data_IF_943608530735
#
_entry.id   IF_943608530735
#
_cell.length_a   1.000
_cell.length_b   1.000
_cell.length_c   1.000
_cell.angle_alpha   90.00
_cell.angle_beta   90.00
_cell.angle_gamma   90.00
#
_symmetry.space_group_name_H-M   'P 1'
#
loop_
_entity.id
_entity.type
_entity.pdbx_description
1 polymer ?
#
# COMPACT_ATOMS: atom_id res chain seq x y z
N UNK A 1 27.33 -40.39 59.37
CA UNK A 1 27.77 -39.66 58.09
C UNK A 1 27.80 -40.27 56.70
N UNK A 2 27.11 -39.44 55.73
CA UNK A 2 26.93 -38.52 55.02
C UNK A 2 25.22 -38.05 54.55
N UNK A 3 24.60 -37.51 54.62
CA UNK A 3 23.32 -37.18 53.64
C UNK A 3 23.75 -36.35 52.72
N UNK A 4 23.61 -37.10 51.29
CA UNK A 4 24.06 -36.33 50.10
C UNK A 4 22.76 -35.82 49.89
N UNK A 5 22.74 -34.42 49.81
CA UNK A 5 21.12 -33.29 49.39
C UNK A 5 21.73 -33.23 47.43
N UNK A 6 20.79 -33.73 47.23
CA UNK A 6 21.51 -33.69 45.24
C UNK A 6 20.33 -32.07 45.26
N UNK A 7 20.53 -30.87 44.50
CA UNK A 7 20.18 -29.77 44.64
C UNK A 7 19.78 -29.92 43.06
N UNK A 8 18.69 -30.25 42.74
CA UNK A 8 18.29 -30.23 41.26
C UNK A 8 18.35 -28.35 41.01
N UNK A 9 19.55 -28.19 39.73
CA UNK A 9 19.68 -26.64 39.13
C UNK A 9 18.71 -26.92 38.14
N UNK A 10 17.29 -26.49 38.52
CA UNK A 10 16.18 -26.44 37.10
C UNK A 10 16.64 -24.93 36.02
N UNK A 11 17.54 -25.17 35.23
CA UNK A 11 18.26 -24.04 33.94
C UNK A 11 16.41 -23.50 32.88
N UNK A 12 15.86 -22.61 33.68
CA UNK A 12 14.98 -22.22 32.32
C UNK A 12 15.40 -21.48 31.60
N UNK A 13 15.08 -22.03 30.37
CA UNK A 13 15.65 -21.61 29.19
C UNK A 13 14.29 -20.66 29.25
N UNK A 14 14.61 -19.69 28.73
CA UNK A 14 13.79 -18.55 28.05
C UNK A 14 14.06 -18.56 26.70
N UNK A 15 13.90 -18.87 26.29
CA UNK A 15 13.31 -18.68 24.69
C UNK A 15 12.65 -17.16 24.71
N UNK A 16 14.06 -16.80 24.11
CA UNK A 16 13.60 -14.97 23.69
C UNK A 16 13.36 -15.22 21.94
N UNK A 17 11.87 -15.12 22.14
CA UNK A 17 11.20 -14.85 20.57
C UNK A 17 11.84 -14.02 20.04
N UNK A 18 12.12 -13.24 19.29
CA UNK A 18 12.26 -12.58 18.46
C UNK A 18 11.17 -12.53 17.78
N UNK A 19 10.94 -11.47 18.29
CA UNK A 19 9.60 -10.62 17.44
C UNK A 19 10.12 -10.26 15.98
N UNK A 20 9.67 -10.86 15.49
CA UNK A 20 9.83 -10.55 13.64
C UNK A 20 9.75 -9.08 13.43
N UNK A 21 10.39 -8.38 13.07
CA UNK A 21 9.94 -6.65 12.83
C UNK A 21 8.82 -6.72 11.46
N UNK A 22 7.54 -6.48 11.78
CA UNK A 22 6.55 -6.28 11.08
C UNK A 22 6.70 -5.84 9.51
N UNK A 23 6.65 -6.69 8.76
CA UNK A 23 7.07 -6.19 7.14
C UNK A 23 6.26 -4.76 6.82
N UNK A 24 6.54 -4.53 5.67
CA UNK A 24 6.63 -2.78 5.45
C UNK A 24 4.40 -3.02 4.99
N UNK A 25 3.95 -4.07 4.50
CA UNK A 25 2.72 -4.01 4.16
C UNK A 25 2.07 -4.00 5.15
N UNK A 26 2.51 -5.10 6.29
CA UNK A 26 1.38 -5.12 8.00
C UNK A 26 1.69 -3.84 8.72
N UNK A 27 2.66 -2.98 7.83
CA UNK A 27 2.68 -1.67 8.88
C UNK A 27 1.70 -0.51 8.09
N UNK A 28 1.63 -0.68 6.70
CA UNK A 28 1.00 -0.07 5.59
C UNK A 28 -0.75 0.26 5.79
N UNK A 29 -1.29 -1.38 6.13
CA UNK A 29 -2.63 -1.36 6.14
C UNK A 29 -3.30 -0.58 7.82
N UNK A 30 -2.82 -0.77 8.67
CA UNK A 30 -2.93 -0.27 9.90
C UNK A 30 -3.34 1.41 9.54
N UNK A 31 -2.04 1.92 9.13
CA UNK A 31 -1.67 3.31 8.35
C UNK A 31 -3.27 3.43 7.76
N UNK A 32 -3.40 3.33 6.21
CA UNK A 32 -4.38 3.48 5.39
C UNK A 32 -5.69 3.45 6.29
N UNK A 33 -6.38 2.55 7.43
CA UNK A 33 -6.98 2.43 7.87
C UNK A 33 -7.66 3.59 8.57
N UNK A 34 -6.34 4.20 9.40
CA UNK A 34 -6.65 5.34 9.92
C UNK A 34 -6.74 6.69 9.22
N UNK A 35 -6.18 6.85 7.57
CA UNK A 35 -6.71 7.79 6.94
C UNK A 35 -7.95 7.80 5.79
N UNK A 36 -8.73 6.58 6.16
CA UNK A 36 -10.17 6.34 5.22
C UNK A 36 -11.03 7.65 5.69
N UNK A 37 -11.54 8.53 4.87
CA UNK A 37 -12.53 9.08 4.18
C UNK A 37 -12.79 10.14 3.63
N UNK A 38 -12.98 11.46 3.51
CA UNK A 38 -13.46 12.21 2.63
C UNK A 38 -12.39 13.17 2.30
N UNK A 39 -11.66 13.34 0.90
CA UNK A 39 -10.87 14.33 0.58
C UNK A 39 -10.97 15.59 -0.40
N UNK A 40 -11.06 16.69 0.32
CA UNK A 40 -10.84 17.98 -0.98
C UNK A 40 -9.84 18.04 -2.12
N UNK A 41 -10.12 18.55 -2.84
CA UNK A 41 -8.52 18.76 -3.91
C UNK A 41 -7.93 20.31 -3.16
N UNK A 42 -6.98 20.16 -3.11
CA UNK A 42 -6.15 21.57 -2.22
C UNK A 42 -5.41 22.15 -4.06
N UNK A 43 -4.76 21.29 -4.86
CA UNK A 43 -4.10 21.78 -5.69
C UNK A 43 -3.76 20.72 -6.87
N UNK A 44 -3.94 20.79 -7.94
CA UNK A 44 -4.13 19.69 -9.29
C UNK A 44 -3.68 20.25 -10.17
N UNK A 45 -3.05 19.29 -11.13
CA UNK A 45 -2.46 19.87 -12.43
C UNK A 45 -3.43 19.05 -13.34
N UNK A 46 -4.40 18.11 -12.94
CA UNK A 46 -5.21 17.15 -13.79
C UNK A 46 -6.63 17.29 -13.41
N UNK A 47 -7.45 16.89 -14.56
CA UNK A 47 -8.92 16.55 -14.30
C UNK A 47 -9.32 14.92 -13.37
N UNK A 48 -8.52 13.88 -13.07
CA UNK A 48 -8.21 13.32 -12.63
C UNK A 48 -8.37 13.50 -10.91
N UNK A 49 -7.75 15.13 -10.58
CA UNK A 49 -8.02 15.37 -8.89
C UNK A 49 -9.29 15.93 -8.56
N UNK A 50 -10.23 15.18 -8.33
CA UNK A 50 -11.51 15.82 -8.03
C UNK A 50 -11.65 15.17 -6.22
N UNK A 51 -12.75 16.64 -5.93
CA UNK A 51 -13.09 15.24 -4.19
C UNK A 51 -13.53 14.14 -4.69
N UNK A 52 -13.12 13.15 -3.39
CA UNK A 52 -12.88 12.09 -3.57
C UNK A 52 -12.74 11.28 -2.23
N UNK A 53 -13.83 10.40 -2.33
CA UNK A 53 -13.56 9.24 -1.04
C UNK A 53 -12.48 8.47 -0.78
N UNK A 54 -11.35 7.97 0.28
CA UNK A 54 -10.42 7.05 0.34
C UNK A 54 -11.23 5.91 1.06
N UNK A 55 -11.28 4.59 0.29
CA UNK A 55 -11.77 3.70 0.57
C UNK A 55 -11.40 2.52 0.58
N UNK A 56 -11.44 1.23 1.07
CA UNK A 56 -10.84 -0.06 1.10
C UNK A 56 -12.23 -0.27 -0.37
N UNK A 57 -11.69 -1.14 -1.42
CA UNK A 57 -12.19 -2.20 -2.46
C UNK A 57 -12.74 -3.13 -2.02
N UNK A 58 -12.63 -3.52 -0.34
CA UNK A 58 -13.36 -4.73 0.12
C UNK A 58 -12.50 -4.40 1.47
N UNK A 59 -13.97 -4.09 2.60
CA UNK A 59 -13.84 -3.93 4.06
C UNK A 59 -12.84 -5.43 4.56
N UNK A 60 -13.62 -6.44 4.12
CA UNK A 60 -13.37 -7.59 4.80
C UNK A 60 -11.75 -8.71 3.73
N UNK A 61 -11.81 -7.90 2.65
CA UNK A 61 -10.41 -8.53 2.07
C UNK A 61 -9.14 -6.93 2.10
N UNK A 62 -8.14 -6.80 2.96
CA UNK A 62 -7.25 -5.97 2.95
C UNK A 62 -6.67 -5.92 1.32
N UNK A 63 -6.20 -7.09 0.87
CA UNK A 63 -5.44 -7.50 -0.40
C UNK A 63 -6.22 -7.05 -1.38
N UNK A 64 -7.51 -7.17 -1.62
CA UNK A 64 -8.14 -6.02 -2.59
C UNK A 64 -7.88 -4.52 -2.98
N UNK A 65 -7.25 -4.32 -1.94
CA UNK A 65 -7.11 -2.52 -2.35
C UNK A 65 -7.34 -1.55 -2.03
N UNK A 66 -7.42 -0.54 -2.13
CA UNK A 66 -7.79 0.96 -1.84
C UNK A 66 -8.07 1.93 -3.31
N UNK A 67 -9.32 2.95 -2.77
CA UNK A 67 -9.42 3.84 -4.33
C UNK A 67 -9.48 4.92 -3.42
N UNK A 68 -8.96 5.74 -4.46
CA UNK A 68 -9.19 7.76 -4.17
C UNK A 68 -10.25 8.10 -5.05
N UNK A 69 -11.76 8.27 -4.50
CA UNK A 69 -12.68 8.13 -6.01
C UNK A 69 -12.67 7.05 -6.88
N UNK A 70 -13.43 7.23 -7.92
CA UNK A 70 -13.42 6.40 -8.72
C UNK A 70 -11.93 5.86 -9.87
N UNK A 71 -11.28 6.85 -10.13
CA UNK A 71 -10.36 7.07 -11.12
C UNK A 71 -8.84 6.85 -10.36
N UNK A 72 -8.66 6.94 -9.11
CA UNK A 72 -7.32 6.46 -8.56
C UNK A 72 -7.59 4.85 -7.90
N UNK A 73 -6.13 4.08 -8.19
CA UNK A 73 -7.11 2.51 -7.64
C UNK A 73 -5.67 2.13 -7.70
N UNK A 74 -5.36 1.85 -6.33
CA UNK A 74 -4.30 0.38 -6.61
C UNK A 74 -4.94 -0.50 -5.74
N UNK A 75 -4.96 -1.52 -7.30
CA UNK A 75 -5.64 -2.75 -6.40
C UNK A 75 -4.73 -3.20 -6.15
N UNK A 76 -5.22 -4.60 -5.33
CA UNK A 76 -4.69 -5.93 -5.36
C UNK A 76 -2.97 -5.49 -4.68
N UNK A 77 -2.98 -5.69 -3.05
CA UNK A 77 -1.59 -5.21 -2.73
C UNK A 77 -0.98 -6.28 -2.41
N UNK A 78 -0.27 -6.52 -3.12
CA UNK A 78 0.36 -8.19 -3.29
C UNK A 78 1.93 -7.69 -2.67
N UNK A 79 2.63 -8.89 -2.55
CA UNK A 79 4.24 -8.51 -1.85
C UNK A 79 5.64 -8.76 -2.89
N UNK A 80 5.93 -7.80 -3.24
CA UNK A 80 7.04 -7.70 -4.06
C UNK A 80 6.50 -7.53 -5.68
N UNK A 81 6.63 -8.25 -6.47
CA UNK A 81 6.37 -8.34 -7.94
C UNK A 81 5.68 -9.78 -8.64
N UNK A 82 4.70 -9.40 -9.23
CA UNK A 82 3.46 -10.00 -9.77
C UNK A 82 3.79 -9.40 -11.40
N UNK A 83 3.43 -10.75 -12.04
CA UNK A 83 3.12 -10.83 -13.84
C UNK A 83 2.07 -11.62 -14.12
N UNK A 84 1.03 -11.23 -14.89
CA UNK A 84 -0.34 -11.54 -15.61
C UNK A 84 -0.09 -11.45 -16.67
N UNK A 85 -0.03 -12.24 -17.39
CA UNK A 85 -0.81 -12.08 -18.86
C UNK A 85 -2.30 -12.00 -19.22
N UNK A 86 -2.61 -10.88 -19.50
CA UNK A 86 -3.97 -10.20 -19.83
C UNK A 86 -4.01 -10.99 -21.41
N UNK A 87 -5.21 -11.80 -21.63
CA UNK A 87 -5.55 -12.57 -22.40
C UNK A 87 -5.66 -11.02 -23.99
N UNK A 88 -5.11 -11.68 -24.95
CA UNK A 88 -5.18 -10.29 -26.50
C UNK A 88 -4.96 -9.16 -25.85
N UNK A 89 -3.79 -8.79 -25.13
CA UNK A 89 -3.18 -7.60 -24.54
C UNK A 89 -1.85 -7.52 -24.14
N UNK A 90 -1.36 -7.61 -23.26
CA UNK A 90 -0.02 -7.84 -22.61
C UNK A 90 0.15 -8.19 -21.49
N UNK A 91 1.17 -8.81 -21.28
CA UNK A 91 2.06 -9.20 -19.99
C UNK A 91 1.77 -7.85 -19.18
N UNK A 92 1.34 -7.89 -18.20
CA UNK A 92 0.94 -6.95 -17.34
C UNK A 92 2.00 -7.14 -16.05
N UNK A 93 3.07 -6.65 -15.68
CA UNK A 93 4.24 -6.64 -14.35
C UNK A 93 3.22 -5.53 -13.66
N UNK A 94 3.01 -5.79 -12.41
CA UNK A 94 2.97 -5.10 -11.19
C UNK A 94 3.65 -5.00 -10.20
N UNK A 95 4.43 -4.03 -9.37
CA UNK A 95 5.32 -4.04 -8.42
C UNK A 95 4.72 -2.92 -7.37
N UNK A 96 4.77 -3.09 -6.09
CA UNK A 96 4.54 -2.82 -5.14
C UNK A 96 6.04 -2.19 -4.12
N UNK A 97 5.87 -1.01 -3.21
CA UNK A 97 6.64 -0.93 -2.62
C UNK A 97 6.11 0.12 -1.92
N UNK A 98 5.86 -0.79 -0.49
CA UNK A 98 5.34 0.27 0.85
C UNK A 98 6.42 0.84 1.23
N UNK A 99 5.76 1.86 1.89
CA UNK A 99 6.57 2.85 2.88
C UNK A 99 6.08 3.12 4.18
N UNK A 100 6.60 4.31 5.45
CA UNK A 100 6.16 4.12 6.09
C UNK A 100 5.16 4.84 6.20
N UNK A 101 4.82 5.78 5.03
CA UNK A 101 3.88 6.91 4.86
C UNK A 101 3.34 6.46 3.61
N UNK A 102 3.21 5.42 3.36
CA UNK A 102 2.67 5.62 1.35
C UNK A 102 3.08 4.18 0.83
N UNK A 103 2.99 4.49 -0.52
CA UNK A 103 2.85 3.00 -1.14
C UNK A 103 3.20 3.71 -2.83
N UNK A 104 4.19 3.25 -3.39
CA UNK A 104 4.20 3.51 -5.04
C UNK A 104 3.85 2.17 -5.58
N UNK A 105 3.24 2.32 -6.27
CA UNK A 105 2.88 1.19 -7.69
C UNK A 105 3.85 1.53 -8.86
N UNK A 106 4.42 0.43 -9.33
CA UNK A 106 4.98 0.18 -10.36
C UNK A 106 4.04 -0.56 -11.99
N UNK A 107 3.38 -0.20 -12.79
CA UNK A 107 3.31 -1.54 -13.97
C UNK A 107 3.86 -1.22 -15.31
N UNK A 108 4.66 -2.09 -15.26
CA UNK A 108 5.08 -2.29 -16.74
C UNK A 108 4.05 -3.38 -17.53
N UNK A 109 4.16 -2.81 -18.88
CA UNK A 109 2.88 -3.48 -19.91
C UNK A 109 4.25 -4.26 -20.71
N UNK A 110 4.06 -4.93 -21.16
CA UNK A 110 5.34 -5.72 -21.51
C UNK A 110 4.84 -6.70 -22.59
N UNK A 111 5.55 -7.28 -24.37
CA UNK A 111 5.01 -8.17 -24.55
C UNK A 111 3.82 -8.39 -25.35
N UNK A 112 3.51 -6.99 -25.73
CA UNK A 112 2.20 -6.96 -25.92
C UNK A 112 1.97 -7.20 -27.22
N UNK A 113 0.57 -7.73 -27.81
CA UNK A 113 0.24 -8.30 -29.03
C UNK A 113 0.01 -6.86 -30.12
N UNK A 114 -0.05 -5.70 -29.76
CA UNK A 114 0.07 -4.12 -30.06
C UNK A 114 1.21 -3.86 -29.53
N UNK A 115 2.91 -3.58 -30.34
CA UNK A 115 3.72 -2.70 -29.39
C UNK A 115 3.24 -1.27 -28.60
N UNK A 116 2.23 -0.93 -29.42
CA UNK A 116 2.11 0.53 -28.75
C UNK A 116 1.37 0.88 -27.35
N UNK A 117 1.18 -0.50 -27.09
CA UNK A 117 0.42 -0.57 -25.35
C UNK A 117 1.75 -0.73 -24.66
N UNK A 118 3.18 -1.02 -25.31
CA UNK A 118 4.05 -1.16 -24.13
C UNK A 118 4.36 0.23 -23.25
N UNK A 119 4.39 0.56 -22.23
CA UNK A 119 4.72 1.03 -21.46
C UNK A 119 5.17 0.92 -19.70
N UNK A 120 5.76 1.79 -19.43
CA UNK A 120 5.63 1.85 -17.99
C UNK A 120 5.04 3.40 -17.17
N UNK A 121 4.09 2.54 -16.29
CA UNK A 121 3.56 3.44 -15.24
C UNK A 121 3.51 3.41 -13.61
N UNK A 122 4.23 4.59 -13.72
CA UNK A 122 4.14 4.85 -11.78
C UNK A 122 3.14 5.69 -11.41
N UNK A 123 2.69 5.28 -10.30
CA UNK A 123 1.23 5.61 -9.48
C UNK A 123 2.27 6.07 -7.83
N UNK A 124 1.85 7.02 -7.16
CA UNK A 124 2.20 6.86 -5.75
C UNK A 124 1.05 7.65 -4.67
N UNK A 125 1.00 7.05 -3.60
CA UNK A 125 0.04 7.87 -2.60
C UNK A 125 1.04 8.15 -1.34
N UNK A 126 0.84 9.23 -1.17
CA UNK A 126 1.61 9.41 0.30
C UNK A 126 0.72 10.17 1.14
N UNK A 127 0.74 9.74 2.72
CA UNK A 127 -0.24 10.25 3.30
C UNK A 127 0.71 11.22 4.30
N UNK A 128 0.71 12.63 4.54
CA UNK A 128 1.65 13.49 4.81
C UNK A 128 1.02 14.11 5.91
N UNK A 129 1.77 14.83 6.85
CA UNK A 129 1.21 15.80 8.61
C UNK A 129 0.18 16.46 7.84
N UNK A 130 -0.29 17.04 8.69
CA UNK A 130 -1.70 17.99 8.78
C UNK A 130 -2.73 17.47 7.80
N UNK A 131 -3.10 16.03 7.76
CA UNK A 131 -4.03 15.40 7.27
C UNK A 131 -4.14 15.35 5.45
N UNK A 132 -2.55 15.78 5.47
CA UNK A 132 -2.84 16.12 3.45
C UNK A 132 -2.21 14.30 3.13
N UNK A 133 -3.30 14.58 1.57
CA UNK A 133 -2.60 13.42 0.84
C UNK A 133 -2.26 14.23 -0.30
N UNK A 134 -1.03 13.18 -0.68
CA UNK A 134 -0.50 13.34 -2.12
C UNK A 134 -0.68 12.16 -2.89
N UNK A 135 -1.03 12.52 -4.37
CA UNK A 135 -0.95 11.68 -5.22
C UNK A 135 -0.29 11.81 -6.60
N UNK A 136 0.66 10.88 -6.61
CA UNK A 136 1.16 10.78 -8.55
C UNK A 136 0.98 9.82 -9.62
N UNK A 137 0.86 10.21 -10.57
CA UNK A 137 0.42 9.48 -11.69
C UNK A 137 1.87 9.57 -12.99
N UNK A 138 2.80 8.84 -13.38
CA UNK A 138 3.76 9.47 -14.39
C UNK A 138 3.46 9.47 -15.83
N UNK A 139 2.35 9.06 -15.80
CA UNK A 139 2.17 8.90 -17.87
C UNK A 139 0.46 8.70 -17.51
N UNK A 140 -0.53 9.75 -18.27
CA UNK A 140 -0.14 11.31 -18.07
C UNK A 140 0.73 12.28 -16.51
N UNK A 141 1.13 12.76 -16.74
CA UNK A 141 1.54 13.14 -15.40
C UNK A 141 0.57 14.08 -14.53
N UNK A 142 0.37 13.54 -13.44
CA UNK A 142 -0.68 14.19 -12.38
C UNK A 142 0.33 14.30 -11.91
N UNK A 143 -0.14 14.99 -10.68
CA UNK A 143 0.11 15.43 -8.97
C UNK A 143 -1.31 16.29 -8.45
N UNK A 144 -1.72 15.68 -7.79
CA UNK A 144 -2.69 15.87 -6.86
C UNK A 144 -2.34 16.17 -4.88
N UNK A 145 -2.69 17.13 -4.65
CA UNK A 145 -2.61 17.36 -2.84
C UNK A 145 -4.41 17.47 -2.67
N UNK A 146 -4.58 16.69 -1.59
CA UNK A 146 -5.88 16.61 -0.91
C UNK A 146 -5.66 16.93 0.43
N UNK A 147 -6.89 17.72 1.40
CA UNK A 147 -6.66 17.81 2.31
C UNK A 147 -7.97 16.71 3.17
N UNK A 148 -7.77 15.97 4.00
CA UNK A 148 -9.13 14.79 4.89
C UNK A 148 -10.16 16.04 5.48
N UNK A 149 -10.82 15.80 5.07
CA UNK A 149 -12.42 16.33 5.91
C UNK A 149 -12.64 16.07 6.81
N UNK A 150 -12.52 17.03 7.95
CA UNK A 150 -12.78 16.27 9.60
C UNK A 150 -14.06 15.49 9.58
N UNK A 151 -13.78 14.04 9.79
CA UNK A 151 -15.29 13.43 10.03
C UNK A 151 -15.98 14.49 11.08
N UNK A 152 -17.38 14.42 10.43
CA UNK A 152 -18.15 15.69 11.05
C UNK A 152 -18.62 14.27 12.37
N UNK A 153 -18.59 15.72 14.06
CA UNK A 153 -18.87 14.18 14.76
C UNK A 153 -20.54 14.61 15.13
#
# INVERSE_FOLDING_TARGET
>A
MKYLTLALLAIAFTSAHAVATPSNKSRFIPLLKTKLGAYEVVSANSALCVNSQLSLVNPDNEDAGFTLGEQIIFDSLHNGTQTVKKPDFCFVTSSLKYKSDGIENGLRMSRCENPANEKIISQSIYFLANDTLKYTLSQPSVACTFKKVPDSQ
#
